data_IF_550805701119
#
_entry.id   IF_550805701119
#
_cell.length_a   1.000
_cell.length_b   1.000
_cell.length_c   1.000
_cell.angle_alpha   90.00
_cell.angle_beta   90.00
_cell.angle_gamma   90.00
#
_symmetry.space_group_name_H-M   'P 1'
#
loop_
_entity.id
_entity.type
_entity.pdbx_description
1 polymer ?
#
# COMPACT_ATOMS: atom_id res chain seq x y z
N UNK A 1 -50.10 0.40 23.06
CA UNK A 1 -48.95 0.26 23.41
C UNK A 1 -47.97 0.25 23.03
N UNK A 2 -47.27 1.58 22.62
CA UNK A 2 -46.31 2.58 21.24
C UNK A 2 -45.33 2.40 21.81
N UNK A 3 -45.45 2.64 23.29
CA UNK A 3 -43.92 2.57 24.14
C UNK A 3 -42.93 2.15 24.11
N UNK A 4 -43.60 0.46 24.36
CA UNK A 4 -42.29 -0.79 24.13
C UNK A 4 -41.74 -0.37 22.30
N UNK A 5 -42.46 0.05 21.79
CA UNK A 5 -41.79 -0.20 19.87
C UNK A 5 -41.00 1.09 19.51
N UNK A 6 -41.11 1.95 20.26
CA UNK A 6 -40.04 3.73 20.23
C UNK A 6 -38.66 2.97 20.94
N UNK A 7 -38.59 2.42 21.88
CA UNK A 7 -37.47 1.72 22.60
C UNK A 7 -36.51 0.60 21.23
N UNK A 8 -37.11 0.12 20.84
CA UNK A 8 -36.09 -0.85 20.09
C UNK A 8 -35.65 -0.10 19.06
N UNK A 9 -36.13 1.06 18.15
CA UNK A 9 -35.93 2.02 17.28
C UNK A 9 -34.13 2.52 17.37
N UNK A 10 -34.02 2.90 19.13
CA UNK A 10 -32.99 3.74 19.45
C UNK A 10 -31.96 2.64 19.48
N UNK A 11 -31.87 1.85 19.97
CA UNK A 11 -30.96 0.44 20.43
C UNK A 11 -30.60 0.11 19.06
N UNK A 12 -31.17 0.04 17.76
CA UNK A 12 -30.16 -0.08 16.62
C UNK A 12 -29.60 0.86 15.92
N UNK A 13 -30.08 2.43 16.14
CA UNK A 13 -29.36 3.19 15.78
C UNK A 13 -27.90 3.54 16.41
N UNK A 14 -27.88 3.14 17.86
CA UNK A 14 -27.08 3.15 18.74
C UNK A 14 -25.56 2.24 18.08
N UNK A 15 -26.07 1.12 17.51
CA UNK A 15 -25.52 -0.49 17.19
C UNK A 15 -24.74 0.21 16.09
N UNK A 16 -25.80 0.79 15.26
CA UNK A 16 -24.44 1.57 13.91
C UNK A 16 -23.45 2.69 14.18
N UNK A 17 -23.77 3.52 15.15
CA UNK A 17 -22.62 4.18 15.35
C UNK A 17 -21.33 3.95 15.95
N UNK A 18 -21.30 2.42 16.86
CA UNK A 18 -20.30 2.19 17.31
C UNK A 18 -19.38 1.24 16.27
N UNK A 19 -19.87 0.84 15.41
CA UNK A 19 -19.27 -0.19 14.21
C UNK A 19 -19.16 1.13 13.12
N UNK A 20 -19.68 2.32 12.89
CA UNK A 20 -19.03 3.34 11.60
C UNK A 20 -17.66 4.13 12.62
N UNK A 21 -17.27 3.84 13.68
CA UNK A 21 -16.01 4.12 14.05
C UNK A 21 -14.99 3.69 13.51
N UNK A 22 -14.81 3.71 12.26
CA UNK A 22 -13.38 3.52 11.59
C UNK A 22 -13.05 5.36 11.43
N UNK A 23 -11.60 5.14 12.22
CA UNK A 23 -10.90 6.63 11.94
C UNK A 23 -10.75 6.81 10.17
N UNK A 24 -10.81 7.59 10.23
CA UNK A 24 -10.67 8.54 8.75
C UNK A 24 -9.31 8.52 8.96
N UNK A 25 -8.40 7.70 8.55
CA UNK A 25 -6.62 7.57 7.90
C UNK A 25 -5.93 9.21 7.54
N UNK A 26 -6.27 10.23 8.48
CA UNK A 26 -5.76 11.39 7.90
C UNK A 26 -4.96 12.00 9.21
N UNK A 27 -3.86 11.88 8.78
CA UNK A 27 -2.75 12.42 9.50
C UNK A 27 -1.96 13.52 8.64
N UNK A 28 -2.52 14.59 8.38
CA UNK A 28 -1.70 15.70 8.05
C UNK A 28 -1.85 16.69 9.06
N UNK A 29 -1.48 17.14 10.12
CA UNK A 29 -0.71 18.55 10.50
C UNK A 29 -0.78 18.79 12.02
N UNK A 30 0.67 18.72 12.27
CA UNK A 30 1.41 19.50 13.48
C UNK A 30 1.01 19.28 15.01
N UNK A 31 2.51 18.74 15.37
CA UNK A 31 3.51 19.38 16.40
C UNK A 31 3.08 19.38 17.75
N UNK A 32 3.32 18.35 18.99
CA UNK A 32 3.23 18.41 20.33
C UNK A 32 4.36 17.17 21.22
N UNK A 33 4.98 17.61 21.33
CA UNK A 33 6.32 16.68 21.73
C UNK A 33 5.57 16.00 23.13
N UNK A 34 5.89 14.91 23.31
CA UNK A 34 5.10 13.51 24.41
C UNK A 34 5.77 12.37 24.28
N UNK A 35 7.18 12.04 24.72
CA UNK A 35 7.58 10.77 24.70
C UNK A 35 6.25 9.59 25.28
N UNK A 36 5.30 9.00 24.22
CA UNK A 36 4.37 7.94 24.52
C UNK A 36 5.27 6.53 24.03
N UNK A 37 5.16 5.56 25.22
CA UNK A 37 5.71 4.20 24.79
C UNK A 37 4.93 3.67 23.66
N UNK A 38 5.97 3.29 23.11
CA UNK A 38 5.63 2.74 21.36
C UNK A 38 5.12 1.60 21.75
N UNK A 39 3.41 1.38 22.05
CA UNK A 39 2.88 0.10 21.49
C UNK A 39 3.54 -0.51 20.66
N UNK A 40 3.71 -2.20 20.36
CA UNK A 40 3.99 -2.61 19.26
C UNK A 40 3.03 -2.14 17.78
N UNK A 41 3.59 -1.61 16.85
CA UNK A 41 2.33 -1.23 15.93
C UNK A 41 1.57 -2.22 15.54
N UNK A 42 0.48 -2.39 15.21
CA UNK A 42 0.12 -3.75 14.93
C UNK A 42 0.52 -4.02 13.72
N UNK A 43 0.55 -4.94 12.55
CA UNK A 43 0.51 -4.95 11.46
C UNK A 43 -0.91 -4.91 10.72
N UNK A 44 -0.98 -3.51 9.92
CA UNK A 44 -1.64 -2.85 9.01
C UNK A 44 -1.05 -3.01 7.75
N UNK A 45 -2.24 -2.10 6.36
CA UNK A 45 -1.62 -2.65 5.41
C UNK A 45 -0.25 -1.77 5.22
N UNK A 46 0.40 -1.65 4.69
CA UNK A 46 1.76 -0.87 4.28
C UNK A 46 1.67 -0.70 2.52
N UNK A 47 1.93 1.11 2.90
CA UNK A 47 1.98 1.76 2.19
C UNK A 47 3.30 2.69 1.63
N UNK A 48 3.64 2.84 0.38
CA UNK A 48 4.68 2.46 -0.05
C UNK A 48 4.46 3.98 -1.25
N UNK A 49 5.34 5.04 -1.20
CA UNK A 49 5.11 6.00 -2.26
C UNK A 49 6.99 6.67 -2.62
N UNK A 50 7.24 6.15 -3.79
CA UNK A 50 8.66 6.00 -4.50
C UNK A 50 8.53 6.86 -5.61
N UNK A 51 9.12 8.40 -6.04
CA UNK A 51 9.26 8.84 -7.25
C UNK A 51 10.30 7.95 -7.97
N UNK A 52 10.32 7.64 -9.60
CA UNK A 52 11.01 7.56 -10.34
C UNK A 52 11.28 8.36 -11.60
N UNK A 53 12.70 8.05 -11.90
CA UNK A 53 12.73 8.74 -13.60
C UNK A 53 13.67 8.18 -13.98
N UNK A 54 13.01 7.71 -15.80
CA UNK A 54 13.59 7.25 -16.50
C UNK A 54 14.47 7.69 -17.33
N UNK A 55 14.36 8.46 -17.22
CA UNK A 55 15.21 9.58 -18.25
C UNK A 55 14.55 9.90 -19.84
N UNK A 56 13.60 9.12 -19.91
CA UNK A 56 12.56 9.28 -21.27
C UNK A 56 11.81 10.36 -21.24
N UNK A 57 11.04 10.79 -22.57
CA UNK A 57 10.01 11.83 -22.58
C UNK A 57 8.79 11.32 -21.76
N UNK A 58 8.40 12.30 -20.98
CA UNK A 58 7.49 11.61 -20.09
C UNK A 58 7.57 10.26 -19.14
N UNK A 59 9.12 10.61 -19.01
CA UNK A 59 9.87 8.96 -18.08
C UNK A 59 9.31 9.36 -16.62
N UNK A 60 8.95 10.29 -15.93
CA UNK A 60 9.11 10.95 -14.40
C UNK A 60 7.61 10.67 -13.59
N UNK A 61 7.64 10.27 -12.65
CA UNK A 61 6.54 10.08 -12.03
C UNK A 61 6.86 9.38 -10.49
N UNK A 62 5.57 9.57 -10.13
CA UNK A 62 5.37 8.31 -8.64
C UNK A 62 4.69 6.94 -8.72
N UNK A 63 5.53 5.92 -7.99
CA UNK A 63 4.97 4.65 -7.61
C UNK A 63 3.95 4.80 -6.62
N UNK A 64 2.87 4.17 -6.62
CA UNK A 64 2.34 3.96 -4.89
C UNK A 64 1.99 2.67 -4.87
N UNK A 65 2.62 1.93 -3.27
CA UNK A 65 2.28 0.83 -3.56
C UNK A 65 1.53 0.29 -1.99
N UNK A 66 0.38 -0.02 -2.38
CA UNK A 66 -0.21 -1.15 -1.30
C UNK A 66 -0.26 -2.50 -0.61
N UNK A 67 0.10 -3.07 0.13
CA UNK A 67 0.15 -4.50 0.10
C UNK A 67 -0.81 -4.46 1.38
N UNK A 68 -2.33 -5.11 1.14
CA UNK A 68 -3.10 -5.53 2.60
C UNK A 68 -2.99 -7.14 2.79
N UNK A 69 -2.83 -7.65 3.56
CA UNK A 69 -3.20 -7.25 5.06
C UNK A 69 -1.83 -6.41 5.79
N UNK A 70 -0.37 -6.67 5.10
CA UNK A 70 0.75 -6.15 5.03
C UNK A 70 1.64 -6.82 6.13
N UNK A 71 1.43 -8.22 6.02
CA UNK A 71 1.41 -9.38 7.15
C UNK A 71 2.38 -10.52 6.30
N UNK A 72 2.80 -11.53 7.28
CA UNK A 72 3.38 -13.14 6.82
C UNK A 72 2.03 -13.74 5.91
N UNK A 73 1.85 -14.90 5.25
CA UNK A 73 1.38 -15.62 4.61
C UNK A 73 0.77 -14.90 3.02
N UNK A 74 -0.45 -14.78 2.36
CA UNK A 74 -1.17 -14.20 1.34
C UNK A 74 -1.07 -12.73 1.45
N UNK A 75 -0.91 -12.08 0.78
CA UNK A 75 -1.03 -10.52 0.94
C UNK A 75 -1.88 -9.97 -0.85
N UNK A 76 -2.44 -9.30 -0.60
CA UNK A 76 -3.05 -8.51 -2.52
C UNK A 76 -1.72 -7.26 -2.23
N UNK A 77 -1.32 -7.12 -3.74
CA UNK A 77 -0.65 -6.13 -3.80
C UNK A 77 -1.70 -4.94 -4.66
N UNK A 78 -1.40 -3.95 -4.39
CA UNK A 78 -2.06 -2.74 -5.61
C UNK A 78 -0.50 -1.81 -6.14
N UNK A 79 -0.29 -1.40 -6.92
CA UNK A 79 0.41 -0.24 -7.76
C UNK A 79 -0.26 0.78 -8.47
N UNK A 80 0.03 1.56 -8.09
CA UNK A 80 -0.68 2.77 -8.35
C UNK A 80 1.33 3.63 -9.56
N UNK A 81 0.84 4.09 -10.51
CA UNK A 81 2.13 5.18 -11.60
C UNK A 81 1.29 5.95 -11.58
N UNK A 82 1.43 7.25 -11.46
CA UNK A 82 1.30 8.71 -11.61
C UNK A 82 2.29 9.28 -12.30
N UNK A 83 1.83 10.13 -13.23
CA UNK A 83 2.98 10.90 -13.78
C UNK A 83 3.01 11.87 -13.07
N UNK A 84 4.37 12.97 -13.56
CA UNK A 84 4.72 14.16 -12.94
C UNK A 84 3.70 15.13 -12.66
N UNK A 85 2.20 15.04 -13.50
CA UNK A 85 1.16 15.68 -13.55
C UNK A 85 0.60 15.19 -12.11
N UNK A 86 0.64 13.99 -11.79
CA UNK A 86 -0.28 13.62 -10.81
C UNK A 86 -1.34 12.84 -11.39
N UNK A 87 -1.15 12.62 -12.52
CA UNK A 87 -2.70 11.97 -13.07
C UNK A 87 -2.21 10.44 -13.31
N UNK A 88 -2.89 9.29 -13.27
CA UNK A 88 -2.48 7.82 -13.21
C UNK A 88 -2.00 8.13 -14.78
N UNK A 89 -1.11 7.01 -14.96
CA UNK A 89 0.30 7.02 -16.21
C UNK A 89 0.48 5.87 -16.17
N UNK A 90 -0.02 5.23 -17.55
CA UNK A 90 0.20 3.81 -18.39
C UNK A 90 1.95 3.78 -18.96
N UNK A 91 1.98 2.60 -18.14
CA UNK A 91 3.94 2.44 -18.23
C UNK A 91 3.16 0.64 -19.14
N UNK A 92 4.48 0.23 -20.32
CA UNK A 92 4.66 -0.81 -21.04
C UNK A 92 4.70 -1.99 -19.88
N UNK A 93 5.77 -1.93 -18.87
CA UNK A 93 6.03 -3.17 -17.80
C UNK A 93 5.97 -2.25 -16.29
N UNK A 94 5.81 -2.96 -15.74
CA UNK A 94 5.67 -3.06 -14.42
C UNK A 94 6.30 -4.04 -13.84
N UNK A 95 7.24 -4.39 -12.80
CA UNK A 95 7.90 -5.41 -11.85
C UNK A 95 7.88 -4.98 -10.76
N UNK A 96 7.60 -5.95 -10.03
CA UNK A 96 7.97 -5.52 -7.88
C UNK A 96 8.23 -6.56 -7.77
N UNK A 97 9.63 -6.78 -6.66
CA UNK A 97 10.13 -7.94 -6.11
C UNK A 97 10.44 -7.51 -5.04
N UNK A 98 10.04 -8.42 -4.10
CA UNK A 98 10.55 -8.34 -2.25
C UNK A 98 11.69 -8.88 -2.12
N UNK A 99 12.48 -8.43 -1.18
CA UNK A 99 13.73 -9.26 -0.56
C UNK A 99 13.95 -8.67 0.79
N UNK A 100 13.77 -10.46 1.76
CA UNK A 100 14.47 -10.13 2.83
C UNK A 100 15.98 -9.98 3.15
N UNK A 101 16.66 -9.50 3.42
CA UNK A 101 18.15 -9.70 3.42
C UNK A 101 18.68 -10.02 4.63
N UNK A 102 17.88 -10.08 5.44
CA UNK A 102 18.41 -10.22 7.14
C UNK A 102 18.26 -12.03 6.65
N UNK A 103 17.35 -12.32 6.12
CA UNK A 103 16.98 -13.94 5.80
C UNK A 103 17.46 -14.37 4.59
N UNK A 104 18.22 -14.02 3.75
CA UNK A 104 19.10 -14.28 2.26
C UNK A 104 17.52 -14.65 1.98
N UNK A 105 16.40 -14.40 1.88
CA UNK A 105 14.92 -14.84 1.34
C UNK A 105 15.25 -13.70 -0.18
N UNK A 106 15.09 -14.10 -1.08
CA UNK A 106 14.18 -13.41 -2.53
C UNK A 106 15.47 -13.23 -3.33
N UNK A 107 15.82 -12.17 -4.18
CA UNK A 107 14.43 -11.52 -4.94
C UNK A 107 12.99 -12.47 -5.29
N UNK A 108 11.95 -11.92 -4.50
CA UNK A 108 10.75 -12.83 -4.58
C UNK A 108 9.97 -11.76 -5.77
N UNK A 109 9.98 -12.76 -6.85
CA UNK A 109 9.21 -11.57 -8.16
C UNK A 109 7.70 -11.78 -8.07
N UNK A 110 7.26 -10.00 -8.35
CA UNK A 110 5.43 -10.35 -8.44
C UNK A 110 5.12 -9.39 -9.68
N UNK A 111 4.74 -9.93 -10.55
CA UNK A 111 4.39 -9.39 -11.54
C UNK A 111 2.47 -9.25 -11.77
N UNK A 112 2.71 -7.72 -11.22
CA UNK A 112 0.97 -7.22 -11.30
C UNK A 112 0.43 -7.57 -12.78
N UNK A 113 -0.69 -7.55 -12.73
CA UNK A 113 -1.61 -7.22 -13.73
C UNK A 113 -2.28 -6.10 -13.73
N UNK A 114 -2.33 -5.56 -15.14
CA UNK A 114 -2.97 -3.96 -15.17
C UNK A 114 -4.52 -4.70 -14.75
N UNK A 115 -4.93 -3.37 -14.41
CA UNK A 115 -6.75 -3.19 -13.65
C UNK A 115 -6.80 -2.10 -14.95
N UNK A 116 -6.61 -1.32 -14.91
CA UNK A 116 -6.91 0.27 -15.25
C UNK A 116 -5.55 0.88 -15.33
N UNK A 117 -5.76 2.20 -16.21
CA UNK A 117 -4.51 2.94 -16.67
C UNK A 117 -3.97 3.69 -15.33
N UNK A 118 -2.88 3.11 -15.00
CA UNK A 118 -1.63 3.44 -13.97
C UNK A 118 -1.96 2.65 -13.21
N UNK A 119 -2.85 1.98 -12.80
CA UNK A 119 -3.33 1.19 -11.88
C UNK A 119 -3.33 -0.66 -12.17
N UNK A 120 -2.08 -1.57 -11.22
CA UNK A 120 -1.74 -2.96 -11.22
C UNK A 120 -1.99 -3.19 -9.93
N UNK A 121 -2.32 -4.77 -10.36
CA UNK A 121 -2.56 -5.50 -9.18
C UNK A 121 -2.12 -6.91 -9.27
N UNK A 122 -1.71 -7.16 -7.85
CA UNK A 122 -1.46 -9.39 -7.60
C UNK A 122 -2.28 -9.49 -6.67
N UNK A 123 -2.58 -10.47 -6.65
CA UNK A 123 -3.58 -11.49 -5.80
C UNK A 123 -2.70 -12.37 -5.11
N UNK A 124 -2.78 -12.99 -4.00
CA UNK A 124 -1.68 -13.98 -3.39
C UNK A 124 -0.68 -14.26 -3.16
N UNK A 125 0.35 -12.55 -2.91
CA UNK A 125 1.45 -12.49 -2.94
C UNK A 125 2.14 -12.92 -1.25
N UNK A 126 3.17 -14.05 -1.37
CA UNK A 126 3.31 -14.54 -0.16
C UNK A 126 4.64 -13.99 0.04
N UNK A 127 4.16 -13.26 1.59
CA UNK A 127 5.52 -13.05 2.07
C UNK A 127 5.84 -13.89 3.03
N UNK A 128 6.92 -14.63 3.27
CA UNK A 128 6.83 -15.92 4.32
C UNK A 128 7.35 -16.07 5.26
N UNK A 129 8.08 -14.70 5.85
CA UNK A 129 8.65 -14.31 7.56
C UNK A 129 7.91 -12.56 7.47
N UNK A 130 7.53 -12.21 8.70
CA UNK A 130 7.82 -10.96 9.08
C UNK A 130 9.10 -9.94 9.05
N UNK A 131 9.75 -9.05 8.72
CA UNK A 131 11.01 -8.68 8.67
C UNK A 131 11.41 -7.52 7.83
N UNK A 132 12.01 -6.62 7.61
CA UNK A 132 12.27 -5.43 7.13
C UNK A 132 12.72 -5.82 5.70
N UNK A 133 11.66 -5.58 5.08
CA UNK A 133 11.92 -6.49 3.20
C UNK A 133 12.07 -4.95 2.31
N UNK A 134 12.96 -5.46 1.32
CA UNK A 134 13.32 -4.22 0.58
C UNK A 134 11.88 -4.39 -0.48
N UNK A 135 11.63 -3.89 -1.24
CA UNK A 135 10.15 -3.81 -1.93
C UNK A 135 11.33 -2.94 -3.79
N UNK A 136 12.20 -3.73 -4.49
CA UNK A 136 12.17 -3.26 -6.05
C UNK A 136 10.97 -2.79 -6.52
N UNK A 137 11.26 -2.27 -7.47
CA UNK A 137 10.20 -1.47 -8.37
C UNK A 137 10.60 -1.39 -9.41
N UNK A 138 10.87 -2.14 -11.01
CA UNK A 138 11.33 -1.54 -12.03
C UNK A 138 10.20 -1.03 -12.68
N UNK A 139 9.72 0.05 -13.60
CA UNK A 139 9.28 0.70 -14.42
C UNK A 139 9.88 1.27 -15.39
N UNK A 140 9.32 0.58 -16.85
CA UNK A 140 9.91 1.23 -18.22
C UNK A 140 8.63 1.62 -19.16
N UNK A 141 9.31 2.78 -18.96
CA UNK A 141 8.21 3.59 -20.21
C UNK A 141 8.58 3.60 -21.75
N UNK A 142 9.22 3.21 -21.97
CA UNK A 142 9.42 2.61 -23.64
C UNK A 142 10.69 1.52 -23.48
N UNK A 143 10.56 1.39 -24.73
CA UNK A 143 11.78 -0.62 -24.96
C UNK A 143 13.03 0.11 -24.96
N UNK A 144 13.33 1.58 -24.63
CA UNK A 144 15.28 1.63 -24.22
C UNK A 144 14.77 2.73 -22.80
N UNK A 145 13.93 3.02 -22.39
CA UNK A 145 13.56 3.67 -21.13
C UNK A 145 13.08 2.57 -19.62
N UNK A 146 13.69 2.69 -19.10
CA UNK A 146 13.67 1.83 -17.67
C UNK A 146 14.52 2.43 -16.24
N UNK A 147 14.00 2.19 -15.15
CA UNK A 147 14.70 2.26 -13.92
C UNK A 147 14.33 1.51 -12.98
N UNK A 148 14.66 1.14 -11.84
CA UNK A 148 14.52 0.23 -10.80
C UNK A 148 15.00 1.19 -9.55
N UNK A 149 14.07 1.18 -9.20
CA UNK A 149 13.83 1.84 -7.59
C UNK A 149 13.30 0.74 -6.32
N UNK A 150 13.91 1.41 -5.00
CA UNK A 150 14.03 0.60 -4.06
C UNK A 150 13.53 1.39 -2.40
N UNK A 151 12.59 0.73 -1.74
CA UNK A 151 12.23 1.02 -0.32
C UNK A 151 12.28 -0.25 0.92
N UNK A 152 13.04 0.54 1.47
CA UNK A 152 12.71 -0.76 2.92
C UNK A 152 11.19 -0.29 3.49
N UNK A 153 10.89 -1.54 4.42
CA UNK A 153 9.76 -1.35 4.78
C UNK A 153 9.65 -2.75 5.77
N UNK A 154 8.93 -2.57 6.85
CA UNK A 154 8.39 -3.23 7.71
C UNK A 154 7.36 -3.95 7.64
N UNK A 155 7.33 -5.21 7.55
CA UNK A 155 6.41 -6.25 6.84
C UNK A 155 5.86 -7.31 8.22
N UNK A 156 4.57 -7.43 8.76
CA UNK A 156 4.41 -9.05 9.50
C UNK A 156 4.52 -8.86 11.53
#
# INVERSE_FOLDING_TARGET
SVLAEAAVAVVLLAVTTVLTSTEPGRTEEEAGAGAAATAPAAAGPVNLSMPFDTGGQNGKGTVRIDIDPGRTGSNELHVWVDGSDGKPMDVPELKVALTLEAQEIGPLPVVPDRLAEGHWSASGVQIPMAGEWKVDVTVRTSDIDQVTIDENVKIG
#
